data_IF_074180306692
#
_entry.id   IF_074180306692
#
_cell.length_a   1.000
_cell.length_b   1.000
_cell.length_c   1.000
_cell.angle_alpha   90.00
_cell.angle_beta   90.00
_cell.angle_gamma   90.00
#
_symmetry.space_group_name_H-M   'P 1'
#
loop_
_entity.id
_entity.type
_entity.pdbx_description
1 polymer ?
#
# COMPACT_ATOMS: atom_id res chain seq x y z
N UNK A 1 14.59 -5.22 -31.15
CA UNK A 1 13.27 -4.98 -29.78
C UNK A 1 13.36 -6.40 -29.19
N UNK A 2 13.88 -7.32 -29.03
CA UNK A 2 13.87 -8.86 -28.22
C UNK A 2 14.51 -8.31 -26.80
N UNK A 3 15.45 -7.35 -26.53
CA UNK A 3 15.65 -7.14 -25.22
C UNK A 3 14.57 -6.19 -24.12
N UNK A 4 13.38 -5.34 -25.26
CA UNK A 4 12.34 -4.80 -24.23
C UNK A 4 11.30 -5.35 -23.29
N UNK A 5 11.30 -6.98 -24.13
CA UNK A 5 10.20 -8.03 -23.93
C UNK A 5 11.32 -8.71 -22.31
N UNK A 6 12.57 -8.71 -22.51
CA UNK A 6 13.46 -9.64 -21.57
C UNK A 6 12.92 -8.73 -20.17
N UNK A 7 13.50 -7.44 -19.91
CA UNK A 7 13.78 -6.91 -19.04
C UNK A 7 12.29 -6.82 -18.19
N UNK A 8 10.76 -6.55 -18.93
CA UNK A 8 9.66 -6.57 -18.44
C UNK A 8 9.40 -8.44 -17.89
N UNK A 9 10.03 -9.14 -18.59
CA UNK A 9 9.81 -10.25 -17.97
C UNK A 9 10.62 -10.62 -16.56
N UNK A 10 11.87 -10.26 -17.37
CA UNK A 10 12.66 -10.19 -15.71
C UNK A 10 12.22 -9.65 -14.39
N UNK A 11 11.51 -8.43 -15.01
CA UNK A 11 11.15 -7.62 -13.90
C UNK A 11 9.34 -8.16 -13.14
N UNK A 12 8.76 -8.43 -13.83
CA UNK A 12 7.27 -9.79 -13.16
C UNK A 12 7.56 -10.94 -12.30
N UNK A 13 8.93 -11.51 -12.80
CA UNK A 13 9.57 -12.95 -12.78
C UNK A 13 9.82 -12.74 -10.82
N UNK A 14 10.94 -11.05 -10.93
CA UNK A 14 11.30 -10.81 -9.63
C UNK A 14 10.19 -10.42 -8.85
N UNK A 15 9.53 -9.53 -9.18
CA UNK A 15 8.48 -9.42 -8.39
C UNK A 15 7.30 -10.11 -8.03
N UNK A 16 7.03 -11.76 -8.64
CA UNK A 16 6.45 -12.59 -8.46
C UNK A 16 7.13 -13.39 -7.57
N UNK A 17 8.80 -13.82 -7.34
CA UNK A 17 9.36 -13.82 -6.37
C UNK A 17 9.49 -13.44 -4.73
N UNK A 18 9.08 -12.08 -4.77
CA UNK A 18 9.51 -11.08 -3.95
C UNK A 18 8.05 -11.45 -3.07
N UNK A 19 6.85 -11.09 -4.26
CA UNK A 19 5.06 -11.93 -3.66
C UNK A 19 5.22 -12.87 -3.32
N UNK A 20 5.93 -14.16 -3.37
CA UNK A 20 5.69 -15.31 -2.66
C UNK A 20 6.79 -15.12 -1.38
N UNK A 21 7.81 -14.72 -1.60
CA UNK A 21 8.60 -14.69 -0.53
C UNK A 21 7.75 -13.84 1.13
N UNK A 22 7.32 -13.02 0.52
CA UNK A 22 6.24 -12.29 1.34
C UNK A 22 5.64 -12.96 2.24
N UNK A 23 4.62 -13.36 1.63
CA UNK A 23 3.41 -14.45 1.90
C UNK A 23 3.79 -15.67 2.32
N UNK A 24 5.32 -16.34 2.25
CA UNK A 24 5.97 -17.21 3.13
C UNK A 24 6.22 -16.64 4.59
N UNK A 25 7.01 -15.71 4.37
CA UNK A 25 7.28 -14.59 5.86
C UNK A 25 5.98 -14.40 6.82
N UNK A 26 4.94 -13.88 6.06
CA UNK A 26 3.67 -13.46 6.30
C UNK A 26 2.86 -14.75 7.16
N UNK A 27 3.07 -15.82 6.34
CA UNK A 27 2.24 -16.87 7.13
C UNK A 27 3.50 -17.65 7.87
N UNK A 28 4.51 -17.67 7.69
CA UNK A 28 6.19 -18.43 9.03
C UNK A 28 5.85 -17.32 10.23
N UNK A 29 5.53 -16.25 9.93
CA UNK A 29 5.79 -15.28 10.94
C UNK A 29 4.44 -14.51 11.97
N UNK A 30 4.84 -14.27 13.41
CA UNK A 30 3.43 -14.01 14.20
C UNK A 30 3.11 -12.08 14.07
N UNK A 31 4.22 -11.83 13.17
CA UNK A 31 4.85 -10.06 13.06
C UNK A 31 4.43 -9.47 14.73
N UNK A 32 4.15 -7.99 14.53
CA UNK A 32 4.20 -7.32 15.66
C UNK A 32 2.82 -7.43 16.83
N UNK A 33 2.48 -8.23 17.55
CA UNK A 33 1.61 -8.75 18.09
C UNK A 33 0.54 -7.93 18.21
N UNK A 34 0.74 -6.61 18.71
CA UNK A 34 0.00 -5.37 18.86
C UNK A 34 -1.03 -4.89 18.13
N UNK A 35 -0.01 -4.96 16.78
CA UNK A 35 -0.82 -4.15 15.53
C UNK A 35 -1.36 -5.43 14.76
N UNK A 36 -0.98 -6.61 14.75
CA UNK A 36 -1.63 -8.12 14.48
C UNK A 36 -2.98 -8.36 15.08
N UNK A 37 -3.39 -8.20 16.33
CA UNK A 37 -4.34 -8.02 17.06
C UNK A 37 -5.19 -7.20 16.72
N UNK A 38 -4.60 -5.82 16.74
CA UNK A 38 -5.58 -4.90 16.83
C UNK A 38 -6.11 -4.86 14.90
N UNK A 39 -5.47 -4.61 14.15
CA UNK A 39 -5.96 -4.84 12.82
C UNK A 39 -7.09 -6.12 12.45
N UNK A 40 -6.45 -7.33 13.39
CA UNK A 40 -7.51 -8.41 13.29
C UNK A 40 -9.16 -7.95 13.84
N UNK A 41 -8.86 -7.29 15.12
CA UNK A 41 -9.75 -7.25 15.94
C UNK A 41 -10.88 -6.23 15.09
N UNK A 42 -9.97 -5.09 13.94
CA UNK A 42 -10.95 -3.95 13.60
C UNK A 42 -11.35 -4.49 12.48
N UNK A 43 -10.56 -5.20 11.65
CA UNK A 43 -11.28 -6.37 10.68
C UNK A 43 -12.44 -7.29 11.20
N UNK A 44 -12.51 -8.09 11.87
CA UNK A 44 -13.73 -8.29 12.36
C UNK A 44 -14.92 -7.63 12.68
N UNK A 45 -14.42 -6.42 13.71
CA UNK A 45 -16.03 -5.59 14.06
C UNK A 45 -16.28 -4.70 13.00
N UNK A 46 -15.47 -4.70 11.78
CA UNK A 46 -16.33 -3.29 10.95
C UNK A 46 -16.67 -4.39 10.44
N UNK A 47 -16.52 -5.55 10.02
CA UNK A 47 -17.11 -6.36 9.09
C UNK A 47 -18.89 -7.21 9.83
N UNK A 48 -18.27 -7.14 10.96
CA UNK A 48 -19.24 -7.40 11.83
C UNK A 48 -20.82 -6.21 12.19
N UNK A 49 -20.37 -5.00 12.70
CA UNK A 49 -21.02 -3.67 12.95
C UNK A 49 -21.61 -2.48 11.96
N UNK A 50 -20.13 -2.87 10.78
CA UNK A 50 -20.29 -1.87 9.90
C UNK A 50 -19.66 -0.68 9.79
N UNK A 51 -19.40 0.56 9.42
CA UNK A 51 -18.58 1.69 9.44
C UNK A 51 -19.40 2.45 10.67
N UNK A 52 -20.77 2.84 10.68
CA UNK A 52 -21.08 3.27 11.73
C UNK A 52 -20.78 2.52 12.78
N UNK A 53 -21.28 1.38 13.24
CA UNK A 53 -20.77 0.96 14.45
C UNK A 53 -19.12 0.89 15.06
N UNK A 54 -18.43 0.73 14.10
CA UNK A 54 -16.63 0.50 14.32
C UNK A 54 -16.52 1.64 14.96
N UNK A 55 -16.49 2.84 14.94
CA UNK A 55 -16.34 4.18 15.92
C UNK A 55 -17.29 4.37 16.88
N UNK A 56 -18.08 3.13 17.02
CA UNK A 56 -19.11 3.84 18.47
C UNK A 56 -17.87 4.43 19.80
N UNK A 57 -18.25 5.41 20.55
CA UNK A 57 -17.92 5.81 21.63
C UNK A 57 -17.21 4.97 22.74
N UNK A 58 -16.13 4.87 23.37
CA UNK A 58 -14.87 4.32 23.91
C UNK A 58 -14.20 2.96 23.45
N UNK A 59 -14.64 2.90 21.96
CA UNK A 59 -13.61 2.01 21.15
C UNK A 59 -12.71 2.52 20.44
N UNK A 60 -11.55 2.37 21.19
CA UNK A 60 -9.94 2.74 20.59
C UNK A 60 -9.50 2.14 18.96
N UNK A 61 -9.66 3.49 18.09
CA UNK A 61 -9.54 3.06 16.45
C UNK A 61 -8.53 4.56 16.48
N UNK A 62 -7.23 4.03 15.86
CA UNK A 62 -6.55 5.76 15.73
C UNK A 62 -6.19 5.41 14.00
N UNK A 63 -6.81 5.06 13.33
CA UNK A 63 -6.91 5.16 11.82
C UNK A 63 -8.06 5.72 11.28
N UNK A 64 -7.90 6.52 10.44
CA UNK A 64 -8.73 7.05 9.18
C UNK A 64 -9.27 5.70 8.65
N UNK A 65 -11.16 6.06 8.41
CA UNK A 65 -11.67 5.74 7.69
C UNK A 65 -11.51 4.86 6.58
N UNK A 66 -10.55 5.19 5.61
CA UNK A 66 -9.76 4.57 4.90
C UNK A 66 -8.80 3.41 4.73
N UNK A 67 -8.33 3.33 6.20
CA UNK A 67 -7.67 2.23 7.03
C UNK A 67 -8.42 1.13 7.61
N UNK A 68 -9.48 1.65 7.64
CA UNK A 68 -10.78 0.32 8.30
C UNK A 68 -11.60 0.10 6.73
N UNK A 69 -12.01 1.01 5.71
CA UNK A 69 -12.31 0.17 4.92
C UNK A 69 -11.54 -0.90 4.09
N UNK A 70 -10.43 -0.70 3.87
CA UNK A 70 -9.49 -1.63 3.76
C UNK A 70 -9.34 -2.91 4.14
N UNK A 71 -9.40 -3.06 5.84
CA UNK A 71 -9.60 -3.84 6.27
C UNK A 71 -11.48 -4.85 6.48
N UNK A 72 -12.06 -4.00 5.75
CA UNK A 72 -13.47 -4.82 6.15
C UNK A 72 -13.39 -6.15 5.20
N UNK A 73 -13.10 -6.06 3.83
CA UNK A 73 -13.33 -7.18 3.07
C UNK A 73 -12.75 -7.89 3.26
N UNK A 74 -11.76 -7.92 4.07
CA UNK A 74 -10.65 -9.05 5.06
C UNK A 74 -11.74 -9.79 6.59
N UNK A 75 -11.77 -8.48 6.77
CA UNK A 75 -13.17 -8.93 8.06
C UNK A 75 -14.07 -9.98 7.34
N UNK A 76 -14.95 -9.39 6.68
CA UNK A 76 -15.86 -10.28 5.81
C UNK A 76 -15.33 -11.08 5.28
N UNK A 77 -14.10 -11.45 4.99
CA UNK A 77 -13.60 -13.04 4.36
C UNK A 77 -13.00 -14.04 5.20
N UNK A 78 -12.76 -13.42 6.92
CA UNK A 78 -12.54 -14.02 7.70
C UNK A 78 -13.64 -14.82 8.24
N UNK A 79 -14.98 -13.99 8.70
CA UNK A 79 -16.17 -14.39 9.11
C UNK A 79 -16.83 -15.82 7.96
N UNK A 80 -16.58 -15.63 6.70
CA UNK A 80 -17.44 -16.36 5.52
C UNK A 80 -16.57 -17.60 5.64
N UNK A 81 -15.25 -17.81 5.90
CA UNK A 81 -14.14 -18.41 5.73
C UNK A 81 -14.02 -19.46 6.87
N UNK A 82 -14.34 -18.97 8.01
CA UNK A 82 -14.17 -19.23 9.69
C UNK A 82 -12.67 -19.34 9.90
N UNK A 83 -12.09 -18.61 9.00
CA UNK A 83 -10.10 -18.29 9.72
C UNK A 83 -10.14 -18.13 10.57
N UNK A 84 -9.35 -18.98 11.99
CA UNK A 84 -9.26 -18.37 12.90
C UNK A 84 -7.74 -17.40 12.80
N UNK A 85 -7.53 -17.02 13.64
CA UNK A 85 -6.84 -15.32 14.14
C UNK A 85 -5.13 -15.77 14.39
N UNK A 86 -5.09 -17.49 14.77
CA UNK A 86 -3.19 -18.14 14.80
C UNK A 86 -3.49 -18.52 13.73
N UNK A 87 -4.08 -18.95 12.39
CA UNK A 87 -3.79 -19.64 10.97
C UNK A 87 -2.63 -18.60 10.31
N UNK A 88 -1.85 -19.36 10.02
CA UNK A 88 -1.14 -18.68 8.61
C UNK A 88 -1.65 -17.68 7.44
N UNK A 89 -2.75 -18.58 7.76
CA UNK A 89 -3.72 -17.75 6.38
C UNK A 89 -4.26 -16.59 6.99
N UNK A 90 -4.78 -16.43 7.99
CA UNK A 90 -4.79 -15.19 8.59
C UNK A 90 -3.85 -14.16 8.62
N UNK A 91 -2.55 -14.62 8.59
CA UNK A 91 -1.37 -13.88 8.78
C UNK A 91 -1.03 -13.08 7.41
N UNK A 92 -1.49 -14.20 6.29
CA UNK A 92 -0.71 -13.81 4.55
C UNK A 92 -2.26 -12.88 4.27
N UNK A 93 -3.27 -12.99 5.61
CA UNK A 93 -4.99 -12.16 4.74
C UNK A 93 -4.68 -10.56 5.33
N UNK A 94 -3.87 -10.71 6.72
CA UNK A 94 -3.94 -9.19 6.92
C UNK A 94 -2.36 -8.77 6.15
N UNK A 95 -1.90 -9.30 5.53
CA UNK A 95 -0.51 -8.75 4.81
C UNK A 95 -1.17 -8.47 3.63
N UNK A 96 -1.53 -9.17 2.82
CA UNK A 96 -2.21 -8.84 1.71
C UNK A 96 -2.29 -7.75 0.72
N UNK A 97 -3.05 -6.69 1.84
CA UNK A 97 -2.90 -4.85 0.90
C UNK A 97 -1.08 -4.75 0.59
N UNK A 98 -1.05 -4.90 2.00
CA UNK A 98 0.40 -4.13 2.02
C UNK A 98 1.38 -5.08 0.59
N UNK A 99 1.14 -6.20 0.92
CA UNK A 99 2.30 -6.96 -0.52
C UNK A 99 1.71 -6.35 -1.81
N UNK A 100 0.03 -6.50 -1.90
CA UNK A 100 -0.21 -5.59 -3.33
C UNK A 100 0.23 -4.41 -3.33
N UNK A 101 -0.28 -3.69 -2.68
CA UNK A 101 0.58 -2.22 -2.95
C UNK A 101 2.22 -2.41 -2.97
N UNK A 102 2.98 -2.93 -2.38
CA UNK A 102 4.25 -3.05 -2.57
C UNK A 102 4.69 -3.46 -3.91
N UNK A 103 3.68 -4.20 -4.60
CA UNK A 103 3.53 -4.80 -6.28
C UNK A 103 3.40 -3.21 -7.04
N UNK A 104 2.44 -2.64 -7.09
CA UNK A 104 1.91 -1.57 -7.21
C UNK A 104 2.92 -0.45 -6.80
N UNK A 105 3.45 -0.29 -6.35
CA UNK A 105 4.20 0.99 -6.14
C UNK A 105 5.97 0.37 -6.95
N UNK A 106 6.53 -0.76 -6.55
CA UNK A 106 7.34 -1.28 -7.59
C UNK A 106 6.83 -1.09 -9.48
N UNK A 107 5.97 -1.71 -9.53
CA UNK A 107 5.43 -1.34 -11.29
C UNK A 107 5.35 -0.06 -11.44
N UNK A 108 5.30 0.71 -10.38
CA UNK A 108 4.83 2.31 -10.74
C UNK A 108 6.38 2.70 -10.84
N UNK A 109 7.09 2.73 -10.03
CA UNK A 109 8.63 2.73 -10.20
C UNK A 109 8.88 2.64 -11.68
N UNK A 110 8.84 1.46 -11.87
CA UNK A 110 9.44 0.75 -13.40
C UNK A 110 8.51 1.12 -14.35
N UNK A 111 7.29 1.84 -14.15
CA UNK A 111 6.87 2.30 -15.46
C UNK A 111 7.30 3.97 -15.57
N UNK A 112 7.55 4.73 -14.31
CA UNK A 112 8.38 6.12 -14.69
C UNK A 112 9.72 5.74 -14.60
N UNK A 113 10.52 5.13 -14.65
CA UNK A 113 11.88 5.21 -14.78
C UNK A 113 12.04 4.51 -16.80
N UNK A 114 11.20 4.05 -17.20
CA UNK A 114 11.05 3.31 -18.35
C UNK A 114 10.75 1.93 -18.60
N UNK A 115 9.86 1.74 -18.92
CA UNK A 115 9.27 0.10 -18.92
C UNK A 115 10.46 -0.33 -19.86
N UNK A 116 10.21 -1.35 -20.21
CA UNK A 116 11.56 -2.29 -21.09
C UNK A 116 13.09 -2.45 -20.59
N UNK A 117 13.18 -1.07 -20.15
CA UNK A 117 14.80 -0.60 -20.35
C UNK A 117 15.43 -1.39 -18.82
N UNK A 118 16.46 -1.77 -19.01
CA UNK A 118 17.35 -1.67 -17.64
C UNK A 118 17.32 -0.85 -16.46
N UNK A 119 17.09 0.43 -16.56
CA UNK A 119 16.72 1.91 -15.29
C UNK A 119 15.59 1.52 -15.06
N UNK A 120 14.23 1.17 -15.61
CA UNK A 120 13.05 0.49 -14.96
C UNK A 120 13.66 -0.56 -14.63
N UNK A 121 13.67 -1.33 -15.02
CA UNK A 121 13.97 -2.63 -14.17
C UNK A 121 14.51 -2.25 -13.01
N UNK A 122 16.10 -1.68 -12.78
CA UNK A 122 16.46 -1.48 -11.32
C UNK A 122 15.77 -0.96 -10.53
N UNK A 123 15.09 0.42 -10.88
CA UNK A 123 14.41 0.86 -9.93
C UNK A 123 13.12 0.28 -9.32
N UNK A 124 12.35 -0.18 -10.45
CA UNK A 124 11.48 -1.32 -9.70
C UNK A 124 11.31 -2.50 -9.28
N UNK A 125 12.70 -2.83 -9.29
CA UNK A 125 13.59 -4.09 -8.58
C UNK A 125 13.62 -3.35 -6.77
N UNK A 126 14.24 -2.41 -7.38
CA UNK A 126 14.92 -1.70 -5.89
C UNK A 126 13.55 -1.39 -5.19
N UNK A 127 12.75 -0.75 -5.34
CA UNK A 127 11.55 -0.33 -4.60
C UNK A 127 10.44 -1.49 -4.23
N UNK A 128 10.71 -2.65 -5.25
CA UNK A 128 9.82 -3.85 -4.53
C UNK A 128 10.33 -4.88 -3.76
N UNK A 129 11.82 -5.06 -3.98
CA UNK A 129 12.84 -5.74 -3.28
C UNK A 129 13.07 -5.35 -2.03
N UNK A 130 12.97 -4.31 -1.88
CA UNK A 130 13.43 -3.36 -0.29
C UNK A 130 13.70 -4.53 0.69
N UNK A 131 14.35 -4.56 1.38
CA UNK A 131 14.37 -5.30 2.59
C UNK A 131 13.65 -4.58 3.74
N UNK A 132 13.28 -3.46 3.59
CA UNK A 132 12.39 -2.76 4.65
C UNK A 132 11.13 -3.07 4.05
N UNK A 133 10.77 -2.74 2.82
CA UNK A 133 9.29 -3.49 2.46
C UNK A 133 9.19 -4.68 2.37
N UNK A 134 9.90 -5.59 2.45
CA UNK A 134 9.90 -6.94 2.61
C UNK A 134 9.36 -7.47 3.90
N UNK A 135 9.92 -6.67 5.18
CA UNK A 135 9.99 -7.05 6.35
C UNK A 135 8.84 -6.22 7.10
N UNK A 136 8.61 -5.36 6.33
CA UNK A 136 7.08 -4.06 7.20
C UNK A 136 6.35 -4.54 6.26
N UNK A 137 5.82 -5.64 5.55
CA UNK A 137 4.40 -5.84 4.69
C UNK A 137 4.38 -7.71 5.17
N UNK A 138 5.80 -8.16 4.89
CA UNK A 138 5.69 -9.87 4.79
C UNK A 138 5.68 -10.31 6.63
N UNK A 139 6.82 -9.27 7.57
CA UNK A 139 7.13 -9.57 9.10
C UNK A 139 6.21 -9.23 9.82
N UNK A 140 5.92 -7.87 9.46
CA UNK A 140 5.25 -6.45 10.06
C UNK A 140 3.79 -6.76 10.13
N UNK A 141 3.07 -7.28 8.63
CA UNK A 141 2.04 -7.08 8.19
C UNK A 141 1.22 -6.04 8.30
N UNK A 142 2.42 -4.73 8.13
CA UNK A 142 1.25 -3.13 8.08
C UNK A 142 1.19 -3.02 6.69
N UNK A 143 0.13 -2.11 7.07
CA UNK A 143 -0.47 -1.40 5.12
C UNK A 143 0.37 -0.31 4.94
N UNK A 144 1.01 0.18 5.13
CA UNK A 144 2.16 1.09 5.22
C UNK A 144 2.46 1.76 3.65
N UNK A 145 2.21 0.35 2.95
CA UNK A 145 2.57 0.49 1.39
C UNK A 145 1.51 0.93 0.71
N UNK A 146 0.27 0.55 1.19
CA UNK A 146 -0.84 1.00 0.76
C UNK A 146 -0.85 2.79 0.68
N UNK A 147 -0.73 3.53 1.77
CA UNK A 147 -0.78 5.10 1.66
C UNK A 147 0.52 5.46 0.83
N UNK A 148 1.63 4.90 1.07
CA UNK A 148 2.98 5.06 -0.04
C UNK A 148 2.88 5.07 -1.28
N UNK A 149 1.76 4.18 -1.70
CA UNK A 149 1.59 3.87 -3.17
C UNK A 149 0.84 5.04 -3.90
N UNK A 150 0.03 5.99 -3.03
CA UNK A 150 -0.96 6.67 -2.97
C UNK A 150 0.23 7.82 -3.15
N UNK A 151 0.78 8.15 -2.47
CA UNK A 151 2.31 9.38 -2.07
C UNK A 151 2.83 9.45 -3.44
N UNK A 152 3.51 7.97 -3.66
CA UNK A 152 3.98 8.32 -5.45
C UNK A 152 3.03 8.59 -6.16
N UNK A 153 2.03 7.45 -6.48
CA UNK A 153 0.75 8.25 -7.48
C UNK A 153 0.80 9.82 -7.78
N UNK A 154 0.39 10.71 -6.58
CA UNK A 154 0.43 11.66 -6.24
C UNK A 154 1.57 12.69 -6.87
N UNK A 155 2.76 12.08 -6.81
CA UNK A 155 3.59 13.01 -7.07
C UNK A 155 4.29 12.74 -8.46
N UNK A 156 3.94 11.70 -8.83
CA UNK A 156 3.88 11.25 -10.70
C UNK A 156 2.77 11.88 -11.13
N UNK A 157 1.76 12.42 -10.42
CA UNK A 157 0.27 13.40 -11.02
C UNK A 157 0.68 14.54 -11.25
N UNK A 158 1.63 14.78 -10.37
CA UNK A 158 1.76 16.43 -9.92
C UNK A 158 2.96 16.31 -11.39
N UNK A 159 3.71 15.53 -11.44
CA UNK A 159 4.90 15.81 -12.29
C UNK A 159 4.47 15.62 -13.91
N UNK A 160 3.19 15.44 -14.01
CA UNK A 160 2.39 15.38 -15.33
C UNK A 160 1.50 16.73 -15.25
N UNK A 161 1.49 17.49 -14.52
CA UNK A 161 0.54 18.48 -13.82
C UNK A 161 -0.82 18.42 -13.96
N UNK A 162 -1.35 16.73 -13.69
CA UNK A 162 -2.68 16.16 -13.35
C UNK A 162 -3.15 16.49 -11.70
N UNK A 163 -3.29 17.87 -11.83
CA UNK A 163 -3.37 18.27 -10.11
C UNK A 163 -4.72 17.45 -9.39
N UNK A 164 -5.69 17.79 -10.51
CA UNK A 164 -6.84 16.69 -9.62
C UNK A 164 -6.74 15.57 -9.50
N UNK A 165 -5.75 14.34 -9.98
CA UNK A 165 -5.16 12.95 -9.86
C UNK A 165 -4.47 12.89 -8.41
N UNK A 166 -3.28 14.09 -8.82
CA UNK A 166 -2.43 14.39 -7.47
C UNK A 166 -3.50 14.13 -6.52
N UNK A 167 -4.26 15.30 -6.36
CA UNK A 167 -5.28 15.67 -5.68
C UNK A 167 -6.42 14.45 -5.00
N UNK A 168 -6.75 13.45 -5.34
CA UNK A 168 -7.11 12.40 -5.42
C UNK A 168 -6.29 11.17 -4.43
N UNK A 169 -5.48 11.18 -4.93
CA UNK A 169 -4.04 10.40 -5.08
C UNK A 169 -3.86 10.55 -3.10
N UNK A 170 -3.09 12.24 -2.89
CA UNK A 170 -2.98 12.26 -2.07
C UNK A 170 -3.99 12.51 -0.75
N UNK A 171 -5.49 12.85 -1.16
CA UNK A 171 -7.07 12.46 -0.28
C UNK A 171 -6.71 11.32 0.39
N UNK A 172 -6.24 10.20 -0.78
CA UNK A 172 -6.89 8.69 -0.36
C UNK A 172 -5.37 7.72 0.41
N UNK A 173 -4.12 8.78 0.50
CA UNK A 173 -3.09 8.35 1.26
C UNK A 173 -3.82 8.82 2.79
N UNK A 174 -4.05 10.13 3.02
CA UNK A 174 -4.66 10.97 4.26
C UNK A 174 -5.62 9.75 4.86
N UNK A 175 -6.66 9.48 3.70
CA UNK A 175 -8.26 8.51 4.54
C UNK A 175 -7.26 7.71 5.02
N UNK A 176 -6.51 6.70 4.61
CA UNK A 176 -5.64 5.44 5.14
C UNK A 176 -4.63 5.77 6.03
N UNK A 177 -4.13 6.70 6.17
CA UNK A 177 -2.97 7.15 7.14
C UNK A 177 -2.71 8.85 7.58
N UNK A 178 -2.38 9.47 8.83
CA UNK A 178 -2.83 10.84 8.64
C UNK A 178 -1.30 11.30 8.80
N UNK A 179 0.18 10.50 8.79
CA UNK A 179 1.13 10.62 8.11
C UNK A 179 1.31 11.15 6.69
N UNK A 180 0.64 10.85 5.74
CA UNK A 180 0.52 11.91 4.91
C UNK A 180 0.41 12.79 4.74
N UNK A 181 0.09 13.28 5.79
CA UNK A 181 0.02 14.90 5.91
C UNK A 181 1.04 15.35 5.82
N UNK A 182 2.47 15.13 6.14
CA UNK A 182 3.41 15.93 6.38
C UNK A 182 3.97 16.06 4.81
N UNK A 183 3.51 15.62 3.96
CA UNK A 183 3.67 16.15 2.40
C UNK A 183 3.12 17.27 2.27
N UNK A 184 1.78 17.42 2.83
CA UNK A 184 1.16 18.69 2.67
C UNK A 184 1.97 19.55 2.06
N UNK A 185 2.45 20.44 3.10
CA UNK A 185 3.49 21.85 2.59
C UNK A 185 4.00 21.48 1.04
N UNK A 186 5.11 20.44 1.09
CA UNK A 186 5.49 20.19 0.21
C UNK A 186 4.61 20.52 -1.39
N UNK A 187 3.77 19.50 -1.18
CA UNK A 187 2.26 19.40 -2.39
C UNK A 187 2.54 20.98 -2.31
N UNK A 188 1.94 21.48 -1.48
CA UNK A 188 1.04 23.17 -1.56
C UNK A 188 2.13 24.10 -2.29
N UNK A 189 3.44 23.93 -2.06
CA UNK A 189 4.63 24.49 -2.81
C UNK A 189 4.84 24.10 -4.20
N UNK A 190 4.37 22.78 -4.30
CA UNK A 190 4.49 22.64 -5.73
C UNK A 190 3.23 22.89 -6.93
N UNK A 191 1.89 23.09 -6.14
CA UNK A 191 0.85 23.62 -6.97
C UNK A 191 0.70 25.38 -7.01
N UNK A 192 1.55 25.86 -6.02
CA UNK A 192 2.08 27.29 -5.65
C UNK A 192 2.37 27.67 -7.06
N UNK A 193 4.04 26.62 -7.09
CA UNK A 193 4.83 27.08 -8.18
C UNK A 193 4.31 26.94 -9.65
N UNK A 194 3.26 25.83 -9.93
CA UNK A 194 2.66 25.18 -10.98
C UNK A 194 1.60 26.60 -11.33
N UNK A 195 0.98 27.00 -10.52
CA UNK A 195 -0.19 28.15 -10.72
C UNK A 195 0.64 29.22 -10.97
N UNK A 196 2.21 30.02 -10.36
CA UNK A 196 2.28 31.17 -10.80
C UNK A 196 3.45 30.94 -11.78
N UNK A 197 3.97 29.94 -12.32
CA UNK A 197 5.31 29.69 -13.63
C UNK A 197 4.14 29.17 -14.87
N UNK A 198 3.01 28.49 -14.53
CA UNK A 198 2.13 28.23 -15.95
C UNK A 198 1.69 29.34 -16.60
N UNK A 199 1.85 29.93 -17.75
CA UNK A 199 1.83 30.84 -18.48
C UNK A 199 0.31 30.75 -18.94
N UNK A 200 -0.47 31.85 -18.78
CA UNK A 200 -1.91 31.28 -19.07
C UNK A 200 -2.32 31.41 -20.57
#
# INVERSE_FOLDING_TARGET
MPEKHAWTRWFWGVMGACALAQLVLAGATAGYAADYNTFWAWALRVAEEGFSGFYAEGYFADYPPGGILLLWPLGKLAQLLHISHASAFARCLLAAPGILAGMGLAALCYRLAGPGRARGFVLGVAAGASPALLYVTGVWKQMDMVYLLFLVACFAALGKRRLFAAALCWGAALALKPQALILGPVLAVCVLADAWYSPK
#
